data_IF_097274747425
#
_entry.id   IF_097274747425
#
_cell.length_a   1.000
_cell.length_b   1.000
_cell.length_c   1.000
_cell.angle_alpha   90.00
_cell.angle_beta   90.00
_cell.angle_gamma   90.00
#
_symmetry.space_group_name_H-M   'P 1'
#
loop_
_entity.id
_entity.type
_entity.pdbx_description
1 polymer ?
#
# COMPACT_ATOMS: atom_id res chain seq x y z
N UNK A 1 30.10 4.41 21.19
CA UNK A 1 28.82 4.19 20.47
C UNK A 1 27.40 5.06 21.33
N UNK A 2 26.69 5.77 20.37
CA UNK A 2 25.97 6.84 20.47
C UNK A 2 24.79 6.58 21.06
N UNK A 3 24.40 7.11 22.16
CA UNK A 3 23.19 6.71 22.72
C UNK A 3 22.46 7.68 21.79
N UNK A 4 22.93 8.48 21.04
CA UNK A 4 21.71 9.12 19.86
C UNK A 4 21.35 8.48 19.17
N UNK A 5 21.68 7.36 18.56
CA UNK A 5 20.70 6.23 17.46
C UNK A 5 19.75 5.77 18.31
N UNK A 6 19.38 5.58 19.60
CA UNK A 6 18.19 4.73 20.58
C UNK A 6 17.31 5.67 20.23
N UNK A 7 15.98 5.37 20.18
CA UNK A 7 15.20 5.72 20.28
C UNK A 7 14.45 5.90 21.70
N UNK A 8 15.00 6.15 22.94
CA UNK A 8 14.93 6.23 24.27
C UNK A 8 13.93 7.36 24.73
N UNK A 9 13.59 8.34 23.87
CA UNK A 9 11.81 8.42 24.21
C UNK A 9 10.48 8.06 24.03
N UNK A 10 10.46 6.97 22.84
CA UNK A 10 9.47 5.89 22.93
C UNK A 10 9.70 4.74 23.59
N UNK A 11 10.77 4.10 23.93
CA UNK A 11 11.11 3.36 24.72
C UNK A 11 9.65 2.92 25.77
N UNK A 12 9.21 4.35 26.48
CA UNK A 12 8.00 3.92 27.39
C UNK A 12 6.31 3.98 27.20
N UNK A 13 6.55 4.20 26.05
CA UNK A 13 5.31 4.54 25.28
C UNK A 13 5.19 2.97 24.34
N UNK A 14 6.51 2.16 23.76
CA UNK A 14 6.22 0.91 22.81
C UNK A 14 6.15 0.01 24.72
N UNK A 15 6.58 0.13 25.09
CA UNK A 15 6.68 -1.30 26.39
C UNK A 15 5.32 -0.86 26.74
N UNK A 16 4.48 0.27 27.36
CA UNK A 16 3.20 0.02 27.41
C UNK A 16 2.25 -0.65 26.39
N UNK A 17 2.69 -0.38 25.53
CA UNK A 17 1.76 -1.10 24.51
C UNK A 17 1.96 -2.71 24.55
N UNK A 18 3.53 -3.34 24.33
CA UNK A 18 3.75 -4.35 24.64
C UNK A 18 3.00 -5.23 25.64
N UNK A 19 3.63 -4.60 26.80
CA UNK A 19 2.48 -5.39 28.21
C UNK A 19 1.06 -5.23 27.65
N UNK A 20 0.43 -4.58 27.40
CA UNK A 20 -0.70 -4.46 27.29
C UNK A 20 -1.36 -5.27 26.16
N UNK A 21 -0.40 -6.30 25.24
CA UNK A 21 -0.76 -6.59 23.98
C UNK A 21 -0.47 -8.57 24.80
N UNK A 22 0.70 -8.67 25.71
CA UNK A 22 1.06 -9.90 26.16
C UNK A 22 0.47 -9.93 27.60
N UNK A 23 -0.92 -9.15 27.80
CA UNK A 23 -1.40 -9.06 29.06
C UNK A 23 -0.78 -9.71 30.15
N UNK A 24 0.23 -9.27 30.74
CA UNK A 24 1.65 -9.35 31.26
C UNK A 24 1.40 -7.98 32.30
N UNK A 25 1.28 -8.47 33.87
CA UNK A 25 0.30 -7.99 35.01
C UNK A 25 2.04 -6.87 35.61
N UNK A 26 3.24 -7.55 34.85
CA UNK A 26 4.24 -6.12 35.44
C UNK A 26 4.86 -5.69 34.78
N UNK A 27 5.10 -3.96 35.26
CA UNK A 27 5.43 -3.29 34.29
C UNK A 27 6.69 -2.86 33.74
N UNK A 28 7.52 -4.41 33.49
CA UNK A 28 9.08 -4.75 33.42
C UNK A 28 9.06 -5.01 31.83
N UNK A 29 10.07 -4.35 31.07
CA UNK A 29 10.29 -4.78 29.29
C UNK A 29 11.80 -4.54 29.60
N UNK A 30 12.55 -5.76 28.77
CA UNK A 30 14.01 -5.89 28.54
C UNK A 30 14.06 -5.16 26.74
N UNK A 31 14.85 -3.69 26.91
CA UNK A 31 15.29 -3.53 25.46
C UNK A 31 17.04 -4.27 24.95
N UNK A 32 16.69 -4.66 23.93
CA UNK A 32 18.31 -5.36 23.61
C UNK A 32 18.89 -4.35 22.87
N UNK A 33 20.47 -3.89 23.18
CA UNK A 33 20.92 -2.74 22.07
C UNK A 33 22.16 -3.69 21.26
N UNK A 34 22.27 -4.45 21.82
CA UNK A 34 23.34 -5.78 20.85
C UNK A 34 23.20 -7.10 21.64
N UNK A 35 23.83 -8.01 20.71
CA UNK A 35 24.05 -9.62 21.44
C UNK A 35 24.55 -9.42 23.03
N UNK A 36 25.34 -8.63 23.28
CA UNK A 36 25.87 -8.22 24.95
C UNK A 36 25.73 -7.57 26.04
N UNK A 37 24.29 -6.56 25.77
CA UNK A 37 24.08 -5.92 26.11
C UNK A 37 22.69 -4.86 25.63
N UNK A 38 21.94 -5.29 27.51
CA UNK A 38 20.45 -5.51 27.72
C UNK A 38 20.40 -4.08 28.86
N UNK A 39 18.75 -3.58 28.38
CA UNK A 39 18.84 -2.58 29.26
C UNK A 39 17.25 -2.91 29.62
N UNK A 40 17.27 -2.94 31.61
CA UNK A 40 15.87 -3.28 32.01
C UNK A 40 14.88 -2.05 32.27
N UNK A 41 13.55 -1.88 31.62
CA UNK A 41 12.60 -1.13 31.96
C UNK A 41 11.76 -0.79 32.98
N UNK A 42 11.75 -0.49 34.24
CA UNK A 42 10.52 -0.78 34.85
C UNK A 42 9.13 1.09 34.85
N UNK A 43 8.26 0.43 34.41
CA UNK A 43 7.57 1.48 34.03
C UNK A 43 6.76 1.83 35.26
N UNK A 44 6.37 0.88 36.81
CA UNK A 44 5.69 1.43 37.62
C UNK A 44 6.71 1.78 38.98
N UNK A 45 7.88 1.69 38.53
CA UNK A 45 8.87 2.45 39.71
C UNK A 45 10.43 2.81 38.67
N UNK A 46 10.11 3.91 37.90
CA UNK A 46 11.62 4.43 37.47
C UNK A 46 12.63 4.95 38.65
N UNK A 47 13.39 3.64 38.31
CA UNK A 47 15.03 3.58 39.33
C UNK A 47 14.87 2.77 40.41
N UNK A 48 13.97 1.71 40.44
CA UNK A 48 13.96 0.42 41.48
C UNK A 48 14.75 -0.44 41.20
N UNK A 49 15.43 -1.21 41.39
CA UNK A 49 16.53 -2.36 41.26
C UNK A 49 15.40 -3.48 41.09
N UNK A 50 15.32 -3.52 39.93
CA UNK A 50 14.42 -4.95 39.10
C UNK A 50 14.77 -6.43 39.88
N UNK A 51 13.79 -7.34 40.65
CA UNK A 51 14.01 -8.44 41.09
C UNK A 51 14.52 -9.17 39.81
N UNK A 52 14.79 -10.53 40.32
CA UNK A 52 15.31 -11.58 39.37
C UNK A 52 13.93 -12.03 38.56
N UNK A 53 14.51 -11.87 37.43
CA UNK A 53 13.19 -12.82 35.93
C UNK A 53 12.04 -13.60 36.18
N UNK A 54 11.12 -13.49 35.96
CA UNK A 54 10.06 -14.83 35.77
C UNK A 54 10.03 -15.86 35.19
N UNK A 55 10.29 -16.85 35.61
CA UNK A 55 10.45 -18.56 34.63
C UNK A 55 10.15 -18.33 33.65
N UNK A 56 9.05 -17.16 32.57
CA UNK A 56 8.84 -16.94 31.53
C UNK A 56 10.12 -15.50 30.70
N UNK A 57 10.56 -15.10 31.82
CA UNK A 57 11.87 -13.79 31.33
C UNK A 57 10.30 -12.85 31.24
N UNK A 58 10.96 -11.24 31.10
CA UNK A 58 10.23 -10.73 30.90
C UNK A 58 10.11 -10.04 29.22
N UNK A 59 8.96 -9.65 28.71
CA UNK A 59 8.81 -9.09 27.45
C UNK A 59 10.24 -8.59 26.60
N UNK A 60 10.28 -8.12 25.78
CA UNK A 60 11.50 -7.88 24.95
C UNK A 60 11.20 -6.57 24.17
N UNK A 61 11.23 -5.75 24.23
CA UNK A 61 11.37 -4.61 23.34
C UNK A 61 11.62 -5.23 21.72
N UNK A 62 10.52 -4.23 20.84
CA UNK A 62 11.46 -5.07 19.04
C UNK A 62 12.47 -4.18 18.94
N UNK A 63 12.68 -4.26 18.23
CA UNK A 63 14.04 -3.94 17.63
C UNK A 63 13.79 -2.17 16.72
N UNK A 64 12.56 -2.37 16.38
CA UNK A 64 12.02 -1.54 15.22
C UNK A 64 11.53 0.06 16.14
N UNK A 65 11.61 -0.66 17.81
CA UNK A 65 10.92 0.35 18.60
C UNK A 65 12.45 0.93 19.54
N UNK A 66 13.49 0.46 19.09
CA UNK A 66 14.61 0.21 20.12
C UNK A 66 15.34 1.22 19.36
N UNK A 67 15.17 1.34 18.41
CA UNK A 67 16.14 2.33 17.01
C UNK A 67 15.52 3.58 16.66
N UNK A 68 16.12 4.41 16.65
CA UNK A 68 15.65 5.51 15.61
C UNK A 68 15.76 4.94 13.92
N UNK A 69 14.22 4.65 13.56
CA UNK A 69 14.43 4.75 12.22
C UNK A 69 15.06 5.40 10.79
N UNK A 70 15.74 4.53 10.45
CA UNK A 70 16.64 5.17 9.17
C UNK A 70 15.79 6.72 8.78
N UNK A 71 14.51 6.43 7.85
CA UNK A 71 13.98 7.60 7.30
C UNK A 71 14.16 8.63 8.33
N UNK A 72 13.64 8.46 9.68
CA UNK A 72 13.67 9.57 10.86
C UNK A 72 14.65 10.44 11.38
N UNK A 73 15.79 9.27 10.64
CA UNK A 73 17.28 9.91 11.08
C UNK A 73 17.80 10.97 9.90
N UNK A 74 17.16 10.45 8.55
CA UNK A 74 17.43 11.13 7.06
C UNK A 74 16.75 12.64 7.52
N UNK A 75 15.48 12.34 8.01
CA UNK A 75 14.41 13.68 7.92
C UNK A 75 15.27 14.70 8.89
N UNK A 76 15.43 14.36 10.46
CA UNK A 76 16.03 15.38 11.39
C UNK A 76 17.31 15.39 11.21
N UNK A 77 18.07 15.04 9.82
CA UNK A 77 19.49 15.09 9.56
C UNK A 77 19.00 16.16 8.01
N UNK A 78 18.25 16.74 7.45
CA UNK A 78 17.24 17.14 6.71
C UNK A 78 18.35 16.71 5.25
N UNK A 79 18.39 15.17 5.18
CA UNK A 79 18.98 15.01 4.06
C UNK A 79 17.94 14.60 3.05
N UNK A 80 17.14 14.26 3.25
CA UNK A 80 15.72 14.36 2.54
C UNK A 80 14.20 14.94 2.89
N UNK A 81 13.46 15.22 2.14
CA UNK A 81 12.41 15.79 2.45
C UNK A 81 11.26 15.10 2.89
N UNK A 82 10.03 15.19 3.13
CA UNK A 82 9.26 14.72 3.24
C UNK A 82 8.46 14.09 2.01
N UNK A 83 8.23 14.50 1.24
CA UNK A 83 8.25 15.01 -0.29
C UNK A 83 8.31 13.61 -0.72
N UNK A 84 9.65 13.24 -0.38
CA UNK A 84 10.67 11.80 -1.14
C UNK A 84 10.50 10.89 -0.64
N UNK A 85 9.75 10.60 0.52
CA UNK A 85 9.16 9.45 1.32
C UNK A 85 7.91 9.00 0.88
N UNK A 86 7.39 7.64 0.65
CA UNK A 86 6.31 7.11 0.22
C UNK A 86 5.43 7.89 0.86
N UNK A 87 4.12 8.20 0.77
CA UNK A 87 3.04 9.06 1.42
C UNK A 87 2.29 8.07 2.54
N UNK A 88 2.53 6.61 2.63
CA UNK A 88 1.87 6.17 3.88
C UNK A 88 3.34 5.87 4.64
N UNK A 89 4.66 6.41 4.43
CA UNK A 89 5.17 6.13 5.26
C UNK A 89 5.75 8.10 6.16
N UNK A 90 5.13 8.91 5.01
CA UNK A 90 5.37 10.27 5.51
C UNK A 90 4.43 10.25 5.99
N UNK A 91 2.62 9.93 6.39
CA UNK A 91 1.62 9.79 7.26
C UNK A 91 2.15 9.62 8.22
N UNK A 92 2.74 7.91 8.48
CA UNK A 92 3.26 7.27 9.58
C UNK A 92 4.40 7.92 10.88
N UNK A 93 5.70 8.62 9.77
CA UNK A 93 6.23 9.36 10.24
C UNK A 93 5.90 10.59 10.72
N UNK A 94 5.40 11.36 10.25
CA UNK A 94 4.93 12.94 10.79
C UNK A 94 3.11 12.90 10.66
N UNK A 95 2.79 12.30 11.76
CA UNK A 95 1.20 12.60 11.74
C UNK A 95 0.34 13.98 11.32
N UNK A 96 1.49 15.16 11.94
CA UNK A 96 0.78 16.77 11.40
C UNK A 96 0.98 17.04 10.58
N UNK A 97 1.52 16.18 9.10
CA UNK A 97 1.77 16.56 7.88
C UNK A 97 0.98 15.58 6.81
N UNK A 98 -0.63 16.03 7.86
CA UNK A 98 -1.70 16.05 6.75
C UNK A 98 -1.70 16.71 5.41
N UNK A 99 -1.14 16.13 4.61
CA UNK A 99 -1.37 16.51 3.24
C UNK A 99 -1.71 17.90 3.08
N UNK A 100 -0.34 18.60 3.01
CA UNK A 100 0.01 19.95 2.42
C UNK A 100 0.38 19.76 1.15
N UNK A 101 -0.49 19.75 0.16
CA UNK A 101 -0.09 19.05 -0.99
C UNK A 101 -0.60 17.18 -1.46
N UNK A 102 -1.58 17.43 -1.62
CA UNK A 102 -2.33 16.88 -2.80
C UNK A 102 -2.04 18.08 -3.57
N UNK A 103 -0.69 18.45 -4.21
CA UNK A 103 -1.04 19.22 -5.50
C UNK A 103 -2.29 19.27 -5.97
N UNK A 104 -3.01 20.07 -5.87
CA UNK A 104 -3.98 20.74 -6.33
C UNK A 104 -3.44 20.29 -7.71
N UNK A 105 -3.55 20.18 -8.88
CA UNK A 105 -3.39 20.28 -10.44
C UNK A 105 -4.00 21.47 -10.35
N UNK A 106 -2.52 22.48 -10.79
CA UNK A 106 -3.30 23.58 -11.44
C UNK A 106 -4.14 22.91 -12.15
N UNK A 107 -5.30 23.78 -12.73
CA UNK A 107 -6.31 23.39 -13.75
C UNK A 107 -7.33 22.35 -13.97
N UNK A 108 -7.83 22.09 -12.68
CA UNK A 108 -9.67 21.10 -12.78
C UNK A 108 -10.66 21.84 -13.32
N UNK A 109 -9.95 23.23 -14.46
CA UNK A 109 -10.70 23.88 -15.52
C UNK A 109 -10.33 22.94 -16.65
N UNK A 110 -9.70 22.12 -17.32
CA UNK A 110 -8.25 21.61 -17.99
C UNK A 110 -8.79 20.32 -19.16
N UNK A 111 -9.46 19.36 -17.97
CA UNK A 111 -9.92 18.00 -18.17
C UNK A 111 -10.53 17.59 -19.28
N UNK A 112 -10.39 18.37 -20.08
CA UNK A 112 -11.13 18.13 -21.55
C UNK A 112 -9.67 17.57 -22.90
N UNK A 113 -9.80 16.43 -22.80
CA UNK A 113 -8.88 15.89 -23.71
C UNK A 113 -9.22 16.14 -25.19
N UNK A 114 -8.00 16.14 -26.02
CA UNK A 114 -8.78 16.67 -27.48
C UNK A 114 -8.26 15.45 -28.24
N UNK A 115 -9.10 15.42 -29.29
CA UNK A 115 -8.54 14.17 -30.24
C UNK A 115 -8.97 14.63 -31.72
N UNK A 116 -8.32 14.73 -33.00
CA UNK A 116 -8.43 14.59 -34.10
C UNK A 116 -9.76 13.59 -34.50
N UNK A 117 -10.79 13.90 -34.49
CA UNK A 117 -12.07 13.33 -35.35
C UNK A 117 -12.49 13.99 -36.79
N UNK A 118 -12.31 13.23 -37.91
CA UNK A 118 -12.91 13.61 -38.97
C UNK A 118 -12.37 14.60 -39.55
N UNK A 119 -11.38 14.97 -39.25
CA UNK A 119 -10.67 16.67 -39.42
C UNK A 119 -11.10 18.08 -38.95
N UNK A 120 -11.40 17.38 -37.83
CA UNK A 120 -11.65 18.26 -36.66
C UNK A 120 -10.95 18.47 -35.38
N UNK A 121 -10.53 18.73 -34.69
CA UNK A 121 -10.60 18.93 -33.28
C UNK A 121 -11.66 18.76 -32.49
N UNK A 122 -11.95 17.78 -31.07
CA UNK A 122 -13.25 17.08 -30.70
C UNK A 122 -12.36 17.41 -29.32
N UNK A 123 -13.12 17.28 -28.16
CA UNK A 123 -12.98 17.92 -26.97
C UNK A 123 -13.66 16.71 -26.20
N UNK A 124 -13.31 15.71 -25.16
CA UNK A 124 -13.32 14.64 -24.48
C UNK A 124 -13.64 15.18 -23.11
N UNK A 125 -14.60 15.37 -22.46
CA UNK A 125 -14.90 15.43 -20.93
C UNK A 125 -15.49 15.17 -20.02
N UNK A 126 -15.27 14.77 -18.83
CA UNK A 126 -16.13 14.17 -17.83
C UNK A 126 -17.24 15.17 -17.44
N UNK A 127 -18.87 14.28 -17.76
CA UNK A 127 -20.17 14.63 -17.36
C UNK A 127 -20.26 13.46 -15.99
N UNK A 128 -20.77 13.75 -15.28
CA UNK A 128 -21.34 13.21 -14.08
C UNK A 128 -20.33 11.59 -13.95
N UNK A 129 -19.62 11.88 -14.06
CA UNK A 129 -18.09 10.45 -13.47
C UNK A 129 -17.82 9.76 -15.03
N UNK A 130 -18.20 10.18 -16.30
CA UNK A 130 -18.33 9.54 -17.33
C UNK A 130 -17.64 10.46 -18.52
N UNK A 131 -16.59 9.65 -19.10
CA UNK A 131 -16.13 10.59 -20.36
C UNK A 131 -17.09 10.48 -21.24
N UNK A 132 -17.60 11.37 -22.03
CA UNK A 132 -18.29 12.32 -22.76
C UNK A 132 -17.65 12.95 -24.16
N UNK A 133 -17.93 12.68 -25.44
CA UNK A 133 -17.30 13.66 -26.41
C UNK A 133 -18.61 14.78 -26.16
N UNK A 134 -18.03 16.11 -26.08
CA UNK A 134 -18.09 17.05 -26.09
C UNK A 134 -19.03 17.98 -27.05
N UNK A 135 -18.35 16.93 -28.31
CA UNK A 135 -19.06 17.74 -29.81
C UNK A 135 -19.72 17.10 -30.71
N UNK A 136 -20.13 15.92 -29.95
CA UNK A 136 -21.30 15.14 -30.53
C UNK A 136 -22.65 15.06 -30.10
N UNK A 137 -23.40 15.62 -31.14
CA UNK A 137 -25.01 14.90 -30.51
C UNK A 137 -25.12 13.68 -29.84
N UNK A 138 -25.96 13.08 -28.82
CA UNK A 138 -26.98 11.81 -28.42
C UNK A 138 -27.46 11.38 -29.74
N UNK A 139 -27.74 11.48 -31.09
CA UNK A 139 -28.13 10.47 -31.99
C UNK A 139 -27.21 10.31 -32.90
N UNK A 140 -25.88 11.31 -32.91
CA UNK A 140 -24.74 11.09 -33.47
C UNK A 140 -23.99 10.16 -32.78
N UNK A 141 -23.62 9.93 -31.74
CA UNK A 141 -23.32 9.09 -30.75
C UNK A 141 -23.60 7.46 -30.96
N UNK A 142 -25.12 7.94 -31.03
CA UNK A 142 -25.85 6.58 -30.98
C UNK A 142 -25.75 5.38 -32.42
N UNK A 143 -25.68 6.17 -33.54
CA UNK A 143 -25.80 5.94 -34.23
C UNK A 143 -24.51 4.92 -34.59
N UNK A 144 -22.79 5.78 -34.23
CA UNK A 144 -21.56 5.34 -34.20
C UNK A 144 -21.25 3.91 -33.32
N UNK A 145 -22.35 4.14 -32.24
CA UNK A 145 -22.10 2.83 -31.12
C UNK A 145 -23.17 1.67 -31.89
N UNK A 146 -23.78 2.12 -32.88
CA UNK A 146 -24.34 0.72 -33.75
C UNK A 146 -23.78 0.25 -35.03
N UNK A 147 -23.04 1.22 -34.97
CA UNK A 147 -22.31 1.09 -36.57
C UNK A 147 -20.77 -0.17 -36.38
N UNK A 148 -20.56 0.36 -34.60
CA UNK A 148 -19.16 -0.59 -34.13
C UNK A 148 -19.67 -1.76 -33.74
N UNK A 149 -20.93 -2.16 -33.05
CA UNK A 149 -21.75 -3.21 -33.01
C UNK A 149 -21.86 -4.47 -33.82
N UNK A 150 -22.02 -3.54 -35.14
CA UNK A 150 -22.30 -3.98 -36.38
C UNK A 150 -20.77 -4.48 -37.41
N UNK A 151 -19.69 -4.16 -36.39
CA UNK A 151 -18.44 -4.43 -37.11
C UNK A 151 -17.67 -3.17 -37.51
N UNK A 152 -18.46 -2.14 -37.17
CA UNK A 152 -17.61 -1.26 -38.11
C UNK A 152 -16.58 -0.47 -37.25
N UNK A 153 -15.88 0.26 -38.07
CA UNK A 153 -14.82 1.37 -37.37
C UNK A 153 -15.33 2.64 -36.00
N UNK A 154 -14.60 2.47 -35.33
CA UNK A 154 -15.38 3.46 -33.91
C UNK A 154 -14.68 4.61 -34.71
N UNK A 155 -15.78 6.02 -33.89
CA UNK A 155 -15.02 7.33 -34.41
C UNK A 155 -13.60 7.41 -33.33
N UNK A 156 -12.69 8.37 -34.26
CA UNK A 156 -11.76 7.95 -33.18
C UNK A 156 -12.09 9.15 -31.60
N UNK A 157 -13.26 9.53 -31.77
CA UNK A 157 -13.47 9.84 -30.09
C UNK A 157 -14.10 9.12 -29.13
N UNK A 158 -14.53 8.07 -29.90
CA UNK A 158 -15.25 7.02 -29.16
C UNK A 158 -14.13 5.84 -28.78
N UNK A 159 -13.09 5.90 -29.69
CA UNK A 159 -12.24 4.73 -29.21
C UNK A 159 -11.17 5.22 -28.29
N UNK A 160 -11.05 6.89 -28.02
CA UNK A 160 -10.52 7.71 -27.20
C UNK A 160 -10.66 7.35 -25.92
N UNK A 161 -11.64 7.58 -25.71
CA UNK A 161 -13.01 7.12 -24.85
C UNK A 161 -12.54 5.74 -24.04
N UNK A 162 -12.52 4.72 -25.21
CA UNK A 162 -12.64 2.98 -24.94
C UNK A 162 -11.33 2.95 -24.13
N UNK A 163 -10.54 3.39 -24.99
CA UNK A 163 -8.95 2.91 -25.01
C UNK A 163 -8.73 4.10 -23.32
N UNK A 164 -9.37 4.90 -22.55
CA UNK A 164 -8.87 5.55 -21.90
C UNK A 164 -9.30 4.79 -20.80
N UNK A 165 -10.21 3.72 -20.59
CA UNK A 165 -11.01 3.49 -20.03
C UNK A 165 -10.27 1.69 -19.65
N UNK A 166 -10.01 1.23 -20.95
CA UNK A 166 -9.04 -0.33 -20.96
C UNK A 166 -7.53 0.00 -20.44
N UNK A 167 -6.66 1.40 -21.13
CA UNK A 167 -5.74 1.35 -20.72
C UNK A 167 -5.01 2.47 -20.35
N UNK A 168 -5.64 3.05 -19.27
CA UNK A 168 -4.81 4.83 -18.86
C UNK A 168 -3.37 4.56 -18.77
N UNK A 169 -3.11 5.91 -19.15
CA UNK A 169 -1.49 5.79 -19.34
C UNK A 169 -0.35 6.19 -18.13
N UNK A 170 -1.47 5.74 -17.48
CA UNK A 170 -0.80 5.71 -16.16
C UNK A 170 -1.30 4.62 -15.04
N UNK A 171 -1.54 3.89 -16.44
CA UNK A 171 -1.46 2.12 -15.21
C UNK A 171 -0.24 1.34 -14.65
N UNK A 172 0.53 2.14 -15.44
CA UNK A 172 2.01 1.98 -14.40
C UNK A 172 2.32 2.24 -13.17
N UNK A 173 1.41 3.63 -12.85
CA UNK A 173 2.10 3.68 -11.66
C UNK A 173 0.71 3.69 -10.59
N UNK A 174 -0.16 3.63 -11.30
CA UNK A 174 -1.62 2.74 -10.16
C UNK A 174 -0.84 1.65 -9.91
N UNK A 175 -0.35 0.79 -10.73
CA UNK A 175 -0.09 -0.68 -10.71
C UNK A 175 1.31 -0.39 -9.15
N UNK A 176 2.17 0.24 -9.40
CA UNK A 176 3.09 0.44 -8.46
C UNK A 176 2.64 0.78 -7.36
N UNK A 177 1.62 1.93 -7.25
CA UNK A 177 0.86 1.82 -5.61
C UNK A 177 0.37 1.05 -5.04
N UNK A 178 -0.53 0.24 -5.59
CA UNK A 178 -1.29 -0.97 -5.33
C UNK A 178 -0.08 -2.22 -5.28
N UNK A 179 1.12 -2.43 -6.01
CA UNK A 179 1.94 -3.22 -5.50
C UNK A 179 2.57 -2.92 -4.31
N UNK A 180 2.36 -2.03 -3.63
CA UNK A 180 2.54 -1.42 -2.36
C UNK A 180 1.92 -0.91 -1.24
N UNK A 181 0.68 -1.41 -1.69
CA UNK A 181 -0.33 -1.18 -0.49
C UNK A 181 -0.95 0.47 -0.64
N UNK A 182 -0.82 1.30 -1.67
CA UNK A 182 -1.24 2.41 -1.45
C UNK A 182 -2.43 2.40 -2.84
N UNK A 183 -3.49 2.07 -1.49
CA UNK A 183 -5.11 2.12 -2.01
C UNK A 183 -5.36 3.14 -2.08
N UNK A 184 -5.56 4.37 -1.79
CA UNK A 184 -6.14 5.41 -1.67
C UNK A 184 -5.58 6.02 -2.54
N UNK A 185 -4.03 5.93 -2.55
CA UNK A 185 -2.93 7.39 -3.68
C UNK A 185 -3.53 6.21 -5.23
N UNK A 186 -4.15 4.76 -5.28
CA UNK A 186 -4.16 4.75 -6.46
C UNK A 186 -5.55 4.80 -7.01
N UNK A 187 -6.89 5.03 -6.37
CA UNK A 187 -7.85 5.43 -6.20
C UNK A 187 -8.06 6.76 -6.86
N UNK A 188 -7.29 7.96 -6.23
CA UNK A 188 -7.13 9.07 -6.25
C UNK A 188 -6.30 9.52 -7.81
N UNK A 189 -5.55 8.48 -8.17
CA UNK A 189 -4.91 8.55 -9.37
C UNK A 189 -6.01 8.42 -10.61
N UNK A 190 -7.09 7.31 -10.10
CA UNK A 190 -7.48 6.50 -11.50
C UNK A 190 -9.07 7.98 -11.21
N UNK A 191 -9.45 8.53 -10.32
CA UNK A 191 -10.49 9.56 -10.10
C UNK A 191 -9.71 10.78 -11.03
N UNK A 192 -8.55 11.43 -10.95
CA UNK A 192 -8.10 11.97 -11.44
C UNK A 192 -8.06 12.15 -13.15
N UNK A 193 -7.77 10.72 -13.26
CA UNK A 193 -7.85 10.72 -14.78
C UNK A 193 -8.86 10.13 -15.54
N UNK A 194 -10.04 9.72 -15.07
CA UNK A 194 -11.49 9.03 -15.48
C UNK A 194 -12.61 10.02 -14.62
N UNK A 195 -11.95 10.54 -13.23
CA UNK A 195 -13.44 11.55 -13.17
C UNK A 195 -13.86 10.25 -11.58
N UNK A 196 -14.43 11.23 -10.57
CA UNK A 196 -15.13 10.76 -9.76
C UNK A 196 -16.13 9.65 -10.35
N UNK A 197 -16.42 8.56 -8.95
CA UNK A 197 -17.26 7.95 -9.58
C UNK A 197 -17.06 7.03 -10.80
N UNK A 198 -16.17 7.10 -11.53
CA UNK A 198 -16.39 6.28 -13.13
C UNK A 198 -16.73 4.86 -12.67
N UNK A 199 -17.53 4.58 -13.78
CA UNK A 199 -18.01 3.03 -14.19
C UNK A 199 -16.68 2.70 -14.81
N UNK A 200 -16.03 1.50 -13.69
CA UNK A 200 -14.69 0.85 -14.76
C UNK A 200 -15.16 -0.10 -15.68
N UNK A 201 -15.15 0.02 -16.80
CA UNK A 201 -15.29 -1.37 -17.83
C UNK A 201 -14.10 -2.26 -17.98
N UNK A 202 -14.57 -3.76 -18.39
CA UNK A 202 -13.27 -4.85 -18.30
C UNK A 202 -12.18 -4.09 -18.87
N UNK A 203 -11.20 -4.53 -18.33
CA UNK A 203 -9.69 -3.91 -19.20
C UNK A 203 -8.74 -4.39 -17.67
N UNK A 204 -7.42 -3.68 -18.56
CA UNK A 204 -6.43 -4.06 -17.47
C UNK A 204 -6.53 -3.46 -15.95
N UNK A 205 -6.81 -2.38 -16.46
CA UNK A 205 -7.09 -1.50 -15.08
C UNK A 205 -8.26 -2.11 -13.99
N UNK A 206 -9.45 -2.90 -14.70
CA UNK A 206 -10.48 -3.50 -13.65
C UNK A 206 -9.41 -4.75 -12.87
N UNK A 207 -8.59 -5.26 -13.92
CA UNK A 207 -8.57 -6.43 -13.73
C UNK A 207 -6.93 -6.51 -12.43
N UNK A 208 -6.44 -5.07 -12.69
CA UNK A 208 -5.25 -5.14 -11.32
C UNK A 208 -5.90 -4.62 -10.25
N UNK A 209 -7.06 -3.84 -9.96
CA UNK A 209 -7.85 -3.51 -8.76
C UNK A 209 -8.14 -4.86 -8.13
N UNK A 210 -9.15 -5.70 -9.15
CA UNK A 210 -9.62 -6.67 -8.62
C UNK A 210 -8.89 -7.95 -8.01
N UNK A 211 -7.34 -7.96 -9.05
CA UNK A 211 -6.18 -8.46 -8.32
C UNK A 211 -5.61 -7.96 -6.53
N UNK A 212 -5.36 -6.75 -6.96
CA UNK A 212 -4.69 -5.77 -5.42
C UNK A 212 -6.17 -6.54 -4.60
N UNK A 213 -7.54 -6.51 -4.66
CA UNK A 213 -8.52 -6.87 -4.23
C UNK A 213 -8.75 -8.00 -3.04
N UNK A 214 -8.41 -9.24 -4.51
CA UNK A 214 -8.05 -10.64 -4.14
C UNK A 214 -6.75 -10.91 -3.65
N UNK A 215 -5.31 -9.96 -3.40
CA UNK A 215 -4.13 -10.64 -2.59
C UNK A 215 -4.47 -9.97 -1.15
N UNK A 216 -5.40 -8.67 -1.02
CA UNK A 216 -5.93 -8.10 0.17
C UNK A 216 -6.37 -9.12 0.81
N UNK A 217 -7.48 -9.87 0.46
CA UNK A 217 -8.27 -10.35 1.08
C UNK A 217 -7.18 -11.79 1.12
N UNK A 218 -6.60 -12.30 0.44
CA UNK A 218 -6.02 -13.34 0.93
C UNK A 218 -4.81 -13.27 1.69
N UNK A 219 -4.10 -11.81 1.94
CA UNK A 219 -3.19 -12.15 2.96
C UNK A 219 -3.90 -11.60 4.40
N UNK A 220 -4.88 -11.08 4.28
CA UNK A 220 -5.89 -10.62 5.67
C UNK A 220 -6.49 -12.16 6.15
N UNK A 221 -6.84 -13.26 4.88
CA UNK A 221 -7.27 -14.25 5.75
C UNK A 221 -5.78 -15.37 5.86
N UNK A 222 -4.84 -15.10 5.28
CA UNK A 222 -3.37 -15.39 5.76
C UNK A 222 -3.05 -15.31 7.48
N UNK A 223 -3.49 -13.78 7.79
CA UNK A 223 -3.17 -12.96 8.80
C UNK A 223 -4.07 -13.27 9.97
N UNK A 224 -5.24 -13.87 9.69
CA UNK A 224 -6.19 -14.26 10.44
C UNK A 224 -5.78 -15.33 10.65
N UNK A 225 -5.13 -16.42 10.20
CA UNK A 225 -4.75 -18.10 10.39
C UNK A 225 -5.86 -18.71 9.28
N UNK A 226 -6.97 -17.98 9.05
CA UNK A 226 -7.78 -18.64 8.02
C UNK A 226 -7.15 -18.89 6.75
N UNK A 227 -5.96 -19.03 6.41
CA UNK A 227 -5.37 -19.32 5.01
C UNK A 227 -5.01 -20.80 5.24
N UNK A 228 -5.30 -21.87 4.60
CA UNK A 228 -5.13 -23.10 4.20
C UNK A 228 -6.37 -24.06 4.92
N UNK A 229 -7.52 -24.08 5.12
CA UNK A 229 -8.96 -24.71 5.25
C UNK A 229 -9.18 -24.93 3.79
N UNK A 230 -8.47 -25.43 3.18
CA UNK A 230 -8.49 -26.51 2.17
C UNK A 230 -8.61 -27.82 2.45
N UNK A 231 -9.59 -28.63 1.81
CA UNK A 231 -9.41 -30.48 1.92
C UNK A 231 -8.35 -30.47 2.74
N UNK A 232 -8.30 -31.54 3.53
CA UNK A 232 -6.85 -32.08 4.33
C UNK A 232 -6.15 -32.56 3.05
N UNK A 233 -5.19 -32.83 2.96
CA UNK A 233 -4.16 -33.40 2.16
C UNK A 233 -4.44 -34.95 1.98
N UNK A 234 -4.92 -35.69 0.94
CA UNK A 234 -5.26 -37.27 1.14
C UNK A 234 -4.12 -37.82 1.55
N UNK A 235 -4.03 -38.37 2.34
CA UNK A 235 -2.98 -39.23 3.41
C UNK A 235 -2.28 -39.94 2.70
N UNK A 236 -1.38 -39.59 1.51
CA UNK A 236 -0.82 -39.98 0.37
C UNK A 236 0.40 -40.60 1.78
N UNK A 237 0.54 -41.67 2.43
CA UNK A 237 1.55 -42.91 2.25
C UNK A 237 2.85 -42.29 2.67
N UNK A 238 3.28 -42.23 3.71
CA UNK A 238 4.61 -42.27 4.27
C UNK A 238 5.31 -43.85 4.06
N UNK A 239 5.48 -43.47 2.44
CA UNK A 239 7.15 -44.48 2.12
C UNK A 239 7.81 -43.80 2.17
N UNK A 240 9.12 -43.80 3.08
CA UNK A 240 10.49 -43.29 3.17
C UNK A 240 11.27 -43.46 1.47
N UNK A 241 11.21 -42.01 1.52
CA UNK A 241 12.82 -41.54 1.24
C UNK A 241 13.88 -41.38 2.19
N UNK A 242 14.56 -42.40 2.46
CA UNK A 242 16.12 -41.85 3.44
C UNK A 242 16.51 -41.74 2.25
N UNK A 243 17.50 -40.58 1.84
CA UNK A 243 18.18 -40.23 1.05
C UNK A 243 19.83 -40.12 1.80
N UNK A 244 20.24 -40.95 1.83
CA UNK A 244 21.94 -41.28 2.81
C UNK A 244 22.41 -39.81 1.71
N UNK A 245 22.84 -39.03 2.52
CA UNK A 245 23.62 -37.94 1.79
C UNK A 245 25.45 -38.41 2.70
N UNK A 246 26.05 -38.93 1.28
CA UNK A 246 27.13 -39.23 0.77
C UNK A 246 28.03 -37.88 1.29
N UNK A 247 28.94 -37.49 1.94
CA UNK A 247 29.71 -36.56 2.33
C UNK A 247 30.82 -36.68 1.74
N UNK A 248 31.88 -36.66 0.75
CA UNK A 248 33.16 -36.87 0.32
C UNK A 248 33.83 -35.40 0.58
N UNK A 249 34.67 -36.01 1.34
CA UNK A 249 35.83 -35.31 2.40
C UNK A 249 37.22 -35.64 1.04
N UNK A 250 37.15 -34.15 0.13
CA UNK A 250 38.93 -34.04 0.39
C UNK A 250 39.27 -33.01 -0.59
#
# INVERSE_FOLDING_TARGET
MDLRACAVHRWAAEAALLLRAEECAGGVVTVRLNARRRVVLNLDAPGETVGPPPAQGWPVLPDAATWVLPDLELLHAGLIDADRLHPLVASALLPDCQRAGASQSPDSSGNSRRVECRGATHRIGVVDGVLVPLDHGLDEIRREELLVALGGNALPCLRAIDEAHRNPEDLVDVRARLDHGDTAGALAAVESLLGPDVLLRSGALRDELETAVRRQVTHGLYRAGLAGFGPPPSARDTRRRTRPRHATFR
#
